data_IF_669394082073
#
_entry.id   IF_669394082073
#
_cell.length_a   1.000
_cell.length_b   1.000
_cell.length_c   1.000
_cell.angle_alpha   90.00
_cell.angle_beta   90.00
_cell.angle_gamma   90.00
#
_symmetry.space_group_name_H-M   'P 1'
#
loop_
_entity.id
_entity.type
_entity.pdbx_description
1 polymer ?
#
# COMPACT_ATOMS: atom_id res chain seq x y z
N UNK A 1 3.23 1.91 -10.93
CA UNK A 1 3.48 3.58 -11.43
C UNK A 1 2.51 3.71 -12.19
N UNK A 2 2.12 2.77 -13.60
CA UNK A 2 1.24 3.08 -14.64
C UNK A 2 -0.21 3.22 -13.83
N UNK A 3 -0.55 2.95 -13.30
CA UNK A 3 -2.04 2.94 -12.68
C UNK A 3 -1.66 4.84 -12.02
N UNK A 4 -0.46 5.53 -11.50
CA UNK A 4 -0.52 6.31 -10.86
C UNK A 4 -1.56 7.69 -11.47
N UNK A 5 -1.51 8.36 -12.46
CA UNK A 5 -2.68 9.10 -13.12
C UNK A 5 -3.95 9.08 -12.77
N UNK A 6 -4.41 7.68 -13.17
CA UNK A 6 -5.83 7.03 -13.50
C UNK A 6 -6.14 7.34 -11.73
N UNK A 7 -5.25 6.34 -10.79
CA UNK A 7 -5.56 6.83 -9.32
C UNK A 7 -5.87 8.00 -8.70
N UNK A 8 -4.92 9.26 -9.24
CA UNK A 8 -4.82 10.70 -8.77
C UNK A 8 -6.58 10.94 -9.32
N UNK A 9 -6.59 10.84 -10.80
CA UNK A 9 -8.04 11.35 -11.01
C UNK A 9 -8.66 11.23 -10.24
N UNK A 10 -9.35 9.56 -9.87
CA UNK A 10 -10.44 8.83 -9.33
C UNK A 10 -10.40 9.44 -7.72
N UNK A 11 -9.56 9.81 -7.26
CA UNK A 11 -9.22 10.54 -6.02
C UNK A 11 -10.12 11.99 -5.89
N UNK A 12 -9.41 12.37 -7.04
CA UNK A 12 -10.05 13.88 -6.98
C UNK A 12 -11.14 14.44 -7.15
N UNK A 13 -11.56 13.60 -8.52
CA UNK A 13 -12.73 13.96 -8.77
C UNK A 13 -13.78 13.18 -8.41
N UNK A 14 -13.54 11.73 -8.06
CA UNK A 14 -14.69 11.03 -7.48
C UNK A 14 -14.92 11.08 -5.90
N UNK A 15 -13.81 10.76 -5.28
CA UNK A 15 -13.91 10.85 -3.93
C UNK A 15 -13.47 12.52 -3.28
N UNK A 16 -13.25 13.35 -4.16
CA UNK A 16 -12.83 14.53 -3.69
C UNK A 16 -12.01 15.24 -2.72
N UNK A 17 -11.25 13.95 -2.85
CA UNK A 17 -10.22 14.39 -1.80
C UNK A 17 -8.98 15.69 -2.48
N UNK A 18 -8.72 16.35 -1.75
CA UNK A 18 -7.85 17.89 -1.97
C UNK A 18 -6.14 16.86 -2.68
N UNK A 19 -6.45 18.01 -3.71
CA UNK A 19 -5.24 18.00 -5.01
C UNK A 19 -3.70 18.11 -4.08
N UNK A 20 -3.69 18.63 -2.76
CA UNK A 20 -2.43 19.01 -2.40
C UNK A 20 -1.70 17.50 -1.17
N UNK A 21 -3.28 16.85 -1.38
CA UNK A 21 -2.99 15.61 -0.29
C UNK A 21 -2.91 14.26 -1.30
N UNK A 22 -3.49 14.13 -2.41
CA UNK A 22 -3.24 13.44 -3.30
C UNK A 22 -2.01 13.87 -4.42
N UNK A 23 -1.50 14.64 -4.86
CA UNK A 23 0.16 14.85 -5.59
C UNK A 23 1.23 14.52 -4.29
N UNK A 24 0.86 14.47 -3.13
CA UNK A 24 2.03 14.68 -2.60
C UNK A 24 2.11 12.78 -1.82
N UNK A 25 1.19 12.25 -1.66
CA UNK A 25 1.18 11.47 -0.69
C UNK A 25 1.15 9.73 -2.40
N UNK A 26 0.34 9.92 -3.09
CA UNK A 26 0.41 8.93 -4.30
C UNK A 26 1.54 8.54 -4.80
N UNK A 27 2.54 9.21 -5.35
CA UNK A 27 3.79 9.45 -5.65
C UNK A 27 5.11 8.57 -4.95
N UNK A 28 4.26 9.08 -3.36
CA UNK A 28 5.24 8.18 -2.04
C UNK A 28 4.84 6.68 -2.26
N UNK A 29 3.62 7.02 -2.02
CA UNK A 29 2.69 5.64 -1.84
C UNK A 29 3.32 4.43 -3.02
N UNK A 30 3.30 5.05 -3.87
CA UNK A 30 3.15 4.24 -5.33
C UNK A 30 3.94 3.23 -5.21
N UNK A 31 5.85 3.90 -4.87
CA UNK A 31 6.94 3.34 -4.21
C UNK A 31 7.04 2.67 -3.08
N UNK A 32 6.51 3.23 -1.79
CA UNK A 32 7.06 2.89 -0.57
C UNK A 32 6.08 1.57 0.04
N UNK A 33 4.33 1.95 -0.14
CA UNK A 33 3.67 1.22 0.36
C UNK A 33 2.93 -0.05 -0.17
N UNK A 34 4.05 -1.30 -0.13
CA UNK A 34 3.72 -2.17 -1.61
C UNK A 34 3.86 -3.49 -0.38
N UNK A 35 2.46 -3.21 0.29
CA UNK A 35 1.68 -4.30 1.42
C UNK A 35 1.17 -5.63 1.06
N UNK A 36 1.24 -5.72 -0.40
CA UNK A 36 0.29 -6.54 -1.20
C UNK A 36 1.69 -7.22 -1.72
N UNK A 37 3.01 -7.10 -1.79
CA UNK A 37 3.72 -7.51 -1.96
C UNK A 37 4.91 -7.87 -0.84
N UNK A 38 4.70 -7.34 0.26
CA UNK A 38 5.49 -7.52 1.64
C UNK A 38 4.54 -9.44 1.88
N UNK A 39 3.08 -9.29 1.52
CA UNK A 39 2.19 -10.34 2.19
C UNK A 39 2.05 -11.48 1.04
N UNK A 40 2.57 -11.20 -0.11
CA UNK A 40 2.77 -12.17 -1.40
C UNK A 40 4.51 -13.14 -0.71
N UNK A 41 5.69 -12.49 -0.46
CA UNK A 41 6.78 -12.54 -0.28
C UNK A 41 6.38 -13.41 1.11
N UNK A 42 6.00 -12.95 2.03
CA UNK A 42 5.70 -13.78 3.56
C UNK A 42 4.87 -15.22 3.34
N UNK A 43 3.58 -15.41 2.62
CA UNK A 43 3.33 -16.20 1.81
C UNK A 43 3.66 -17.43 0.90
N UNK A 44 4.79 -16.72 0.06
CA UNK A 44 5.48 -17.40 -0.95
C UNK A 44 6.54 -18.19 -0.17
N UNK A 45 7.22 -17.54 0.72
CA UNK A 45 8.25 -18.14 1.36
C UNK A 45 7.74 -19.95 2.39
N UNK A 46 6.21 -19.00 3.41
CA UNK A 46 6.17 -20.20 4.12
C UNK A 46 5.54 -21.08 2.90
N UNK A 47 4.67 -21.16 2.13
CA UNK A 47 4.75 -22.24 1.05
C UNK A 47 5.96 -22.91 0.58
N UNK A 48 6.89 -22.29 0.27
CA UNK A 48 8.09 -22.90 -0.40
C UNK A 48 8.37 -23.72 0.91
N UNK A 49 8.33 -23.30 2.22
CA UNK A 49 9.16 -24.33 3.45
C UNK A 49 8.18 -25.52 4.16
N UNK A 50 6.72 -25.04 3.50
CA UNK A 50 6.10 -26.08 3.66
C UNK A 50 6.23 -27.23 2.80
N UNK A 51 6.24 -27.22 1.18
CA UNK A 51 6.00 -27.83 0.23
C UNK A 51 7.67 -28.83 0.02
N UNK A 52 8.50 -27.80 1.33
CA UNK A 52 9.82 -28.97 1.44
C UNK A 52 9.82 -29.69 2.78
N UNK A 53 9.00 -29.79 3.08
CA UNK A 53 8.82 -30.09 4.78
C UNK A 53 9.82 -29.99 5.77
N UNK A 54 9.84 -28.62 5.40
CA UNK A 54 10.39 -28.07 6.42
C UNK A 54 10.02 -27.45 8.06
N UNK A 55 10.65 -27.55 9.04
CA UNK A 55 10.26 -27.04 10.32
C UNK A 55 10.13 -25.59 10.11
N UNK A 56 9.08 -24.87 10.57
CA UNK A 56 9.56 -23.31 10.32
C UNK A 56 9.35 -23.08 12.16
N UNK A 57 10.06 -22.58 13.02
CA UNK A 57 10.10 -22.13 13.99
C UNK A 57 9.54 -20.96 14.19
N UNK A 58 9.20 -19.81 15.67
CA UNK A 58 8.60 -18.90 15.05
C UNK A 58 9.56 -17.84 15.02
N UNK A 59 10.98 -17.98 15.00
CA UNK A 59 12.10 -17.04 15.38
C UNK A 59 12.20 -16.88 13.04
N UNK A 60 11.74 -17.69 12.67
CA UNK A 60 12.21 -17.96 11.25
C UNK A 60 10.57 -17.31 10.22
N UNK A 61 9.65 -17.34 10.95
CA UNK A 61 8.16 -16.31 10.53
C UNK A 61 8.44 -15.29 10.73
N UNK A 62 9.23 -14.37 12.09
CA UNK A 62 9.70 -13.61 12.26
C UNK A 62 10.43 -12.29 11.50
N UNK A 63 11.76 -13.25 11.06
CA UNK A 63 12.51 -13.10 10.02
C UNK A 63 11.87 -13.15 8.70
N UNK A 64 10.91 -13.62 7.96
CA UNK A 64 10.44 -13.82 7.04
C UNK A 64 9.54 -13.00 6.96
N UNK A 65 9.20 -12.03 8.13
CA UNK A 65 8.16 -11.10 8.14
C UNK A 65 8.97 -9.72 7.79
N UNK A 66 9.77 -9.64 8.16
CA UNK A 66 10.78 -8.71 8.97
C UNK A 66 11.38 -7.94 7.04
N UNK A 67 11.84 -9.62 7.04
CA UNK A 67 13.01 -9.22 5.88
C UNK A 67 12.17 -9.12 3.94
N UNK A 68 10.67 -9.97 4.03
CA UNK A 68 9.66 -9.47 3.48
C UNK A 68 8.89 -7.90 3.25
N UNK A 69 9.18 -7.25 4.37
CA UNK A 69 8.56 -6.03 4.30
C UNK A 69 10.16 -4.88 4.27
N UNK A 70 10.83 -5.09 4.32
CA UNK A 70 12.11 -4.68 3.82
C UNK A 70 12.13 -4.24 2.21
N UNK A 71 12.36 -6.08 2.02
CA UNK A 71 12.23 -6.04 0.42
C UNK A 71 10.87 -5.68 -0.23
N UNK A 72 9.83 -5.38 -0.10
CA UNK A 72 9.10 -4.78 -0.64
C UNK A 72 9.09 -3.08 -0.98
N UNK A 73 9.39 -2.72 0.29
CA UNK A 73 9.93 -1.30 0.05
C UNK A 73 11.10 -1.28 -1.14
N UNK A 74 12.01 -2.22 -1.38
CA UNK A 74 13.09 -2.28 -2.45
C UNK A 74 12.29 -2.61 -3.56
N UNK A 75 11.44 -3.02 -3.94
CA UNK A 75 11.21 -3.81 -5.04
C UNK A 75 10.61 -2.83 -5.72
N UNK A 76 10.81 -1.68 -5.79
CA UNK A 76 9.68 -0.77 -6.45
C UNK A 76 10.90 0.08 -7.84
N UNK A 77 12.14 0.02 -7.63
CA UNK A 77 12.59 0.05 -8.94
C UNK A 77 13.35 -1.10 -9.88
N UNK A 78 12.91 -2.40 -9.86
CA UNK A 78 13.31 -3.51 -10.81
C UNK A 78 11.79 -3.94 -11.39
N UNK A 79 11.99 -4.01 -12.65
CA UNK A 79 10.95 -5.07 -13.70
C UNK A 79 11.11 -5.98 -13.07
N UNK A 80 10.12 -6.98 -12.57
CA UNK A 80 9.35 -8.05 -12.66
C UNK A 80 10.12 -8.50 -10.91
N UNK A 81 10.28 -7.38 -9.84
CA UNK A 81 10.98 -7.55 -8.65
C UNK A 81 10.32 -8.52 -8.19
N UNK A 82 9.13 -8.73 -7.84
CA UNK A 82 8.64 -9.47 -6.83
C UNK A 82 9.19 -10.89 -6.81
N UNK A 83 9.75 -11.81 -7.94
CA UNK A 83 10.26 -12.67 -8.01
C UNK A 83 11.55 -12.50 -7.11
N UNK A 84 12.43 -11.31 -7.65
CA UNK A 84 14.26 -11.47 -7.33
C UNK A 84 13.69 -11.01 -5.81
N UNK A 85 12.73 -10.09 -5.29
CA UNK A 85 12.51 -9.65 -3.95
C UNK A 85 12.63 -10.83 -3.03
N UNK A 86 11.81 -12.13 -3.13
CA UNK A 86 11.18 -13.56 -2.92
C UNK A 86 12.37 -14.24 -2.91
N UNK A 87 13.63 -14.46 -3.99
CA UNK A 87 14.90 -14.78 -3.75
C UNK A 87 15.65 -14.11 -2.39
N UNK A 88 15.79 -12.70 -2.31
CA UNK A 88 15.92 -12.43 -1.44
C UNK A 88 15.64 -12.55 0.31
N UNK A 89 14.25 -13.02 0.35
CA UNK A 89 13.35 -13.07 1.33
C UNK A 89 13.79 -15.29 1.82
N UNK A 90 13.93 -15.74 0.88
CA UNK A 90 14.00 -17.30 0.99
C UNK A 90 15.66 -17.08 1.00
N UNK A 91 16.30 -16.54 1.02
CA UNK A 91 18.05 -16.69 1.28
C UNK A 91 18.10 -15.65 2.58
N UNK A 92 17.39 -14.78 3.30
CA UNK A 92 17.36 -14.77 4.62
C UNK A 92 17.02 -15.77 5.51
N UNK A 93 16.58 -16.95 5.20
CA UNK A 93 16.05 -17.84 6.17
C UNK A 93 16.66 -19.67 5.70
N UNK A 94 17.27 -19.29 4.48
CA UNK A 94 17.84 -20.59 4.29
C UNK A 94 17.17 -21.35 2.87
N UNK A 95 15.73 -20.56 2.63
CA UNK A 95 15.08 -21.63 1.85
C UNK A 95 15.73 -21.66 0.71
N UNK A 96 15.85 -23.16 0.04
CA UNK A 96 15.97 -23.05 -1.53
C UNK A 96 15.47 -21.94 -2.38
N UNK A 97 15.83 -21.16 -3.28
CA UNK A 97 15.28 -20.55 -3.97
C UNK A 97 14.73 -20.80 -5.49
N UNK A 98 15.81 -22.37 -5.89
CA UNK A 98 15.06 -23.04 -6.86
C UNK A 98 13.67 -23.05 -7.39
N UNK A 99 13.04 -23.16 -6.00
CA UNK A 99 11.87 -23.66 -5.57
C UNK A 99 10.59 -22.53 -5.91
N UNK A 100 10.78 -21.20 -5.91
CA UNK A 100 10.35 -20.20 -6.58
C UNK A 100 9.97 -20.33 -8.04
N UNK A 101 10.40 -21.16 -9.09
CA UNK A 101 9.80 -21.81 -10.26
C UNK A 101 8.58 -22.48 -10.39
N UNK A 102 7.96 -23.17 -8.52
CA UNK A 102 6.92 -23.29 -8.35
C UNK A 102 5.64 -22.20 -8.49
N UNK A 103 6.08 -20.97 -8.26
CA UNK A 103 5.37 -19.54 -8.14
C UNK A 103 4.91 -19.04 -9.31
N UNK A 104 6.03 -19.32 -10.51
CA UNK A 104 6.19 -18.50 -11.49
C UNK A 104 4.77 -18.74 -12.41
N UNK A 105 4.47 -19.82 -12.26
CA UNK A 105 3.61 -20.02 -13.23
C UNK A 105 2.04 -19.39 -12.63
N UNK A 106 2.19 -19.21 -11.55
CA UNK A 106 0.92 -18.59 -11.26
C UNK A 106 1.03 -17.18 -10.98
N UNK A 107 2.09 -16.45 -10.79
CA UNK A 107 2.94 -14.89 -10.78
C UNK A 107 2.44 -14.53 -11.66
N UNK A 108 1.67 -14.29 -12.65
CA UNK A 108 1.13 -13.45 -13.76
C UNK A 108 -0.15 -13.23 -13.13
N UNK A 109 -0.86 -14.13 -12.34
CA UNK A 109 -2.47 -14.09 -12.15
C UNK A 109 -2.52 -12.41 -10.45
N UNK A 110 -1.02 -13.55 -9.37
CA UNK A 110 -0.82 -12.88 -8.49
C UNK A 110 -0.37 -11.71 -8.45
N UNK A 111 0.29 -11.12 -9.58
CA UNK A 111 1.35 -9.64 -9.91
C UNK A 111 0.20 -8.95 -9.88
N UNK A 112 -1.07 -9.40 -10.37
CA UNK A 112 -2.15 -8.54 -10.59
C UNK A 112 -3.21 -7.76 -9.40
N UNK A 113 -3.60 -9.05 -8.43
CA UNK A 113 -3.45 -8.78 -7.36
C UNK A 113 -3.08 -8.17 -6.35
N UNK A 114 -1.88 -8.40 -6.29
CA UNK A 114 -0.46 -7.27 -5.63
C UNK A 114 -0.76 -5.66 -5.85
N UNK A 115 -0.67 -5.62 -7.20
CA UNK A 115 -0.67 -4.31 -7.74
C UNK A 115 -2.34 -3.96 -7.66
N UNK A 116 -2.96 -4.78 -7.34
CA UNK A 116 -5.00 -3.83 -6.62
C UNK A 116 -4.62 -3.62 -5.30
N UNK A 117 -4.11 -4.39 -4.42
CA UNK A 117 -4.22 -4.10 -3.49
C UNK A 117 -2.88 -2.93 -2.88
N UNK A 118 -1.82 -2.76 -3.31
CA UNK A 118 -0.84 -1.81 -2.99
C UNK A 118 -1.77 -0.28 -3.87
N UNK A 119 -2.23 -0.35 -4.73
CA UNK A 119 -3.04 0.91 -5.49
C UNK A 119 -4.47 1.34 -4.82
N UNK A 120 -5.29 0.17 -3.98
CA UNK A 120 -5.92 0.49 -2.78
C UNK A 120 -5.53 0.96 -1.68
N UNK A 121 -4.32 0.58 -1.24
CA UNK A 121 -3.57 0.89 0.06
C UNK A 121 -3.26 2.19 0.01
N UNK A 122 -2.82 2.83 -0.93
CA UNK A 122 -2.43 4.33 -1.23
C UNK A 122 -3.77 5.34 -1.21
N UNK A 123 -5.02 4.91 -2.04
CA UNK A 123 -5.84 5.17 -2.14
C UNK A 123 -6.43 5.17 -0.89
N UNK A 124 -6.95 4.79 0.17
CA UNK A 124 -7.34 4.67 1.63
C UNK A 124 -6.34 5.77 2.63
N UNK A 125 -5.32 5.68 2.15
CA UNK A 125 -3.89 6.28 2.99
C UNK A 125 -4.17 7.19 2.61
N UNK A 126 -4.13 8.41 1.82
CA UNK A 126 -4.72 9.30 0.86
C UNK A 126 -5.98 9.92 1.45
N UNK A 127 -7.29 9.25 1.70
CA UNK A 127 -8.10 9.68 2.37
C UNK A 127 -8.19 9.50 3.84
N UNK A 128 -7.71 8.64 4.56
CA UNK A 128 -7.33 9.03 6.28
C UNK A 128 -6.21 10.43 6.27
N UNK A 129 -5.32 10.51 5.74
CA UNK A 129 -4.48 11.64 5.64
C UNK A 129 -5.55 13.17 5.36
N UNK A 130 -6.28 13.02 4.28
CA UNK A 130 -7.13 14.33 3.96
C UNK A 130 -8.10 14.65 5.13
N UNK A 131 -8.82 13.72 5.74
CA UNK A 131 -9.09 13.61 6.87
C UNK A 131 -8.46 14.30 8.12
N UNK A 132 -7.73 13.90 8.48
CA UNK A 132 -6.87 13.99 9.41
C UNK A 132 -5.88 15.50 9.65
N UNK A 133 -5.47 15.77 8.16
CA UNK A 133 -5.40 17.30 7.90
C UNK A 133 -6.17 18.17 7.43
N UNK A 134 -7.77 18.21 7.39
CA UNK A 134 -8.46 19.26 7.27
C UNK A 134 -7.97 20.64 7.72
N UNK A 135 -8.27 20.78 9.24
CA UNK A 135 -7.58 21.56 9.32
C UNK A 135 -6.31 22.72 9.35
N UNK A 136 -5.40 21.44 8.66
CA UNK A 136 -3.92 22.07 8.45
C UNK A 136 -4.43 22.79 6.52
N UNK A 137 -5.30 22.52 5.81
CA UNK A 137 -5.66 22.11 4.59
C UNK A 137 -6.39 23.49 4.94
N UNK A 138 -7.17 23.68 5.82
CA UNK A 138 -8.23 25.08 6.01
C UNK A 138 -7.00 26.39 5.98
N UNK A 139 -6.20 26.21 7.20
CA UNK A 139 -4.85 27.24 7.67
C UNK A 139 -4.32 27.60 6.57
N UNK A 140 -4.11 26.73 5.29
CA UNK A 140 -3.23 26.73 4.43
C UNK A 140 -3.96 27.65 3.23
N UNK A 141 -5.33 27.40 3.09
CA UNK A 141 -6.25 27.98 2.26
C UNK A 141 -6.32 29.63 2.46
N UNK A 142 -6.77 29.65 4.34
CA UNK A 142 -6.66 31.20 4.70
C UNK A 142 -4.77 32.19 4.70
N UNK A 143 -4.68 31.69 4.72
CA UNK A 143 -2.67 32.10 4.38
C UNK A 143 -2.59 32.65 3.24
N UNK A 144 -3.19 31.69 1.73
CA UNK A 144 -2.78 31.82 0.79
C UNK A 144 -4.10 32.83 0.27
N UNK A 145 -5.04 33.20 0.76
CA UNK A 145 -6.65 33.88 0.19
C UNK A 145 -6.69 33.39 -1.34
N UNK A 146 -6.77 31.87 -0.54
CA UNK A 146 -7.97 31.36 -1.58
C UNK A 146 -8.73 31.29 -1.37
N UNK A 147 -10.03 31.74 -1.65
CA UNK A 147 -11.19 31.33 -1.79
C UNK A 147 -11.61 30.24 -2.50
N UNK A 148 -11.14 29.07 -2.46
CA UNK A 148 -11.33 27.75 -3.35
C UNK A 148 -12.70 27.49 -2.79
N UNK A 149 -13.97 27.97 -3.83
CA UNK A 149 -14.51 27.15 -3.54
C UNK A 149 -15.36 26.08 -4.08
N UNK A 150 -14.38 25.85 -4.79
CA UNK A 150 -14.19 24.08 -4.95
C UNK A 150 -14.94 22.96 -4.04
N UNK A 151 -14.87 23.28 -3.03
CA UNK A 151 -14.67 21.81 -1.66
C UNK A 151 -16.07 22.67 -1.09
N UNK A 152 -16.03 21.06 -0.58
CA UNK A 152 -17.41 20.86 0.15
C UNK A 152 -17.27 21.61 1.60
N UNK A 153 -17.97 22.96 2.27
CA UNK A 153 -18.00 22.85 3.54
C UNK A 153 -18.78 21.68 4.17
N UNK A 154 -18.71 21.55 5.61
CA UNK A 154 -18.79 20.67 6.58
C UNK A 154 -20.32 20.29 6.57
N UNK A 155 -21.13 21.31 5.66
CA UNK A 155 -22.63 21.03 5.17
C UNK A 155 -22.56 19.75 4.31
N UNK A 156 -21.62 19.52 3.55
CA UNK A 156 -21.89 18.79 2.35
C UNK A 156 -21.18 17.30 2.42
N UNK A 157 -20.61 17.38 3.99
CA UNK A 157 -20.52 15.69 3.96
C UNK A 157 -21.00 15.27 4.93
N UNK A 158 -21.77 14.59 4.10
CA UNK A 158 -22.79 13.43 4.51
C UNK A 158 -22.68 12.33 5.41
N UNK A 159 -21.45 12.02 5.32
CA UNK A 159 -20.31 10.95 5.92
C UNK A 159 -19.73 11.51 7.01
N UNK A 160 -19.76 12.54 7.48
CA UNK A 160 -19.02 12.67 8.58
C UNK A 160 -19.77 12.44 9.94
N UNK A 161 -20.87 12.46 10.09
CA UNK A 161 -21.51 12.65 11.14
C UNK A 161 -21.50 10.99 11.55
N UNK A 162 -21.46 10.22 11.08
CA UNK A 162 -21.48 8.65 11.57
C UNK A 162 -19.91 8.35 11.75
N UNK A 163 -19.25 8.91 11.48
CA UNK A 163 -17.63 8.60 11.96
C UNK A 163 -17.27 9.19 13.13
N UNK A 164 -17.91 10.51 13.16
CA UNK A 164 -17.71 10.98 14.69
C UNK A 164 -18.32 10.82 15.89
N UNK A 165 -19.24 9.67 15.85
CA UNK A 165 -20.44 8.81 16.38
C UNK A 165 -19.27 8.02 16.80
N UNK A 166 -18.90 7.13 16.12
CA UNK A 166 -17.40 6.33 16.15
C UNK A 166 -16.31 6.58 16.46
N UNK A 167 -15.77 7.73 16.92
CA UNK A 167 -14.92 8.14 17.92
C UNK A 167 -15.33 9.16 19.31
N UNK A 168 -16.61 8.62 19.12
CA UNK A 168 -16.87 9.17 20.79
C UNK A 168 -17.28 7.99 21.47
N UNK A 169 -17.09 6.82 21.21
CA UNK A 169 -17.44 5.72 21.45
C UNK A 169 -16.37 4.84 22.43
N UNK A 170 -15.04 5.54 21.98
CA UNK A 170 -13.85 4.68 22.74
C UNK A 170 -13.32 5.96 23.24
#
# INVERSE_FOLDING_TARGET
SATLPLTITCLEQNNRIDKRVTRFMLPIGATINMDGTALYEAVAAIFIAQVNNLEMDVATVITISVTATLASIGAAGVPQAGLVTLVIVLNAVGLPAEDVTLIIVIDWFLDRIRTTVNVAGDSFGAGIVHYRSQDQLAKMDRLHGNDNKDFPTDEDTEYLPKLKEFNTKL
#
